data_IF_559223148182
#
_entry.id   IF_559223148182
#
_cell.length_a   1.000
_cell.length_b   1.000
_cell.length_c   1.000
_cell.angle_alpha   90.00
_cell.angle_beta   90.00
_cell.angle_gamma   90.00
#
_symmetry.space_group_name_H-M   'P 1'
#
loop_
_entity.id
_entity.type
_entity.pdbx_description
1 polymer ?
#
# COMPACT_ATOMS: atom_id res chain seq x y z
N UNK A 1 -23.31 28.47 -16.40
CA UNK A 1 -21.84 28.82 -16.39
C UNK A 1 -21.30 28.90 -17.67
N UNK A 2 -20.77 30.20 -18.35
CA UNK A 2 -20.18 30.27 -19.58
C UNK A 2 -19.00 29.95 -19.32
N UNK A 3 -18.20 28.39 -19.75
CA UNK A 3 -17.17 28.02 -19.44
C UNK A 3 -16.88 27.07 -21.22
N UNK A 4 -15.60 27.10 -21.26
CA UNK A 4 -15.57 26.42 -22.79
C UNK A 4 -15.95 24.75 -22.59
N UNK A 5 -16.84 24.55 -23.53
CA UNK A 5 -17.63 23.02 -23.92
C UNK A 5 -16.79 22.32 -23.89
N UNK A 6 -15.39 22.34 -24.12
CA UNK A 6 -14.63 21.54 -24.79
C UNK A 6 -12.97 22.00 -24.08
N UNK A 7 -12.64 20.95 -23.69
CA UNK A 7 -10.74 21.08 -22.98
C UNK A 7 -10.35 19.94 -23.48
N UNK A 8 -8.66 20.29 -23.98
CA UNK A 8 -8.04 19.32 -24.89
C UNK A 8 -6.73 20.00 -23.47
N UNK A 9 -6.38 18.85 -22.53
CA UNK A 9 -4.92 18.91 -21.91
C UNK A 9 -4.40 18.63 -22.63
N UNK A 10 -2.40 19.19 -22.87
CA UNK A 10 -1.47 18.22 -23.62
C UNK A 10 -0.68 18.18 -22.76
N UNK A 11 -0.63 16.75 -21.74
CA UNK A 11 0.12 16.29 -21.16
C UNK A 11 0.64 14.64 -21.35
N UNK A 12 1.84 14.42 -21.22
CA UNK A 12 2.37 13.39 -21.42
C UNK A 12 2.42 12.15 -19.98
N UNK A 13 2.37 12.96 -18.81
CA UNK A 13 2.36 12.27 -17.60
C UNK A 13 1.28 11.76 -17.37
N UNK A 14 1.21 10.43 -16.43
CA UNK A 14 0.30 9.68 -16.76
C UNK A 14 -0.66 10.48 -14.89
N UNK A 15 -0.02 10.94 -14.25
CA UNK A 15 -0.36 11.39 -13.12
C UNK A 15 -1.24 12.51 -13.36
N UNK A 16 -1.25 13.76 -14.27
CA UNK A 16 -1.72 14.35 -14.85
C UNK A 16 -3.15 13.31 -15.31
N UNK A 17 -3.13 12.49 -15.69
CA UNK A 17 -4.51 11.60 -16.21
C UNK A 17 -5.23 11.54 -15.25
N UNK A 18 -4.20 11.02 -13.93
CA UNK A 18 -5.13 10.80 -12.65
C UNK A 18 -5.70 11.68 -11.77
N UNK A 19 -5.14 13.13 -11.87
CA UNK A 19 -6.01 14.17 -11.46
C UNK A 19 -6.97 14.61 -12.61
N UNK A 20 -7.09 14.84 -13.75
CA UNK A 20 -7.97 15.15 -14.95
C UNK A 20 -9.16 13.90 -14.43
N UNK A 21 -8.77 12.67 -14.52
CA UNK A 21 -9.77 11.85 -13.99
C UNK A 21 -10.79 11.89 -12.33
N UNK A 22 -10.47 12.49 -11.44
CA UNK A 22 -10.87 13.23 -10.23
C UNK A 22 -11.66 14.24 -10.10
N UNK A 23 -11.00 14.98 -11.01
CA UNK A 23 -11.64 16.80 -11.40
C UNK A 23 -12.79 16.56 -12.88
N UNK A 24 -12.86 16.09 -13.48
CA UNK A 24 -13.55 15.36 -14.90
C UNK A 24 -14.96 16.32 -14.69
N UNK A 25 -15.77 15.77 -13.70
CA UNK A 25 -17.01 16.72 -13.43
C UNK A 25 -16.62 18.11 -12.82
N UNK A 26 -16.10 18.29 -12.68
CA UNK A 26 -15.91 20.02 -12.56
C UNK A 26 -14.90 20.51 -13.51
N UNK A 27 -14.65 20.46 -14.54
CA UNK A 27 -13.97 21.14 -15.78
C UNK A 27 -14.72 20.98 -17.06
N UNK A 28 -15.49 20.22 -17.34
CA UNK A 28 -15.72 20.13 -18.87
C UNK A 28 -16.37 18.94 -19.11
N UNK A 29 -17.88 18.99 -19.57
CA UNK A 29 -18.33 17.63 -20.28
C UNK A 29 -17.64 17.04 -21.43
N UNK A 30 -16.84 17.94 -21.82
CA UNK A 30 -15.77 17.15 -22.90
C UNK A 30 -14.11 17.57 -22.84
N UNK A 31 -13.97 16.72 -22.03
CA UNK A 31 -13.00 16.78 -21.07
C UNK A 31 -11.57 15.31 -22.08
N UNK A 32 -10.60 15.57 -22.67
CA UNK A 32 -9.78 15.32 -23.16
C UNK A 32 -8.37 15.33 -22.59
N UNK A 33 -7.15 14.38 -23.03
CA UNK A 33 -5.63 14.33 -22.50
C UNK A 33 -5.44 14.46 -23.86
N UNK A 34 -4.12 14.95 -23.99
CA UNK A 34 -3.39 14.25 -25.35
C UNK A 34 -1.76 13.82 -25.01
N UNK A 35 -2.23 12.38 -25.10
CA UNK A 35 -1.13 11.56 -24.73
C UNK A 35 -0.15 11.12 -26.16
N UNK A 36 1.29 11.68 -25.88
CA UNK A 36 2.21 11.04 -27.22
C UNK A 36 2.95 12.52 -28.08
N UNK A 37 3.64 11.63 -29.06
CA UNK A 37 4.49 12.82 -29.86
C UNK A 37 4.08 12.09 -31.29
N UNK A 38 3.16 11.71 -31.47
CA UNK A 38 2.64 11.16 -33.61
C UNK A 38 2.71 9.65 -33.26
N UNK A 39 1.53 8.99 -33.77
CA UNK A 39 1.06 8.39 -34.53
C UNK A 39 0.08 7.26 -34.69
N UNK A 40 -0.48 6.90 -33.71
CA UNK A 40 -1.83 6.20 -33.02
C UNK A 40 -2.55 7.27 -32.05
N UNK A 41 -3.78 7.29 -31.90
CA UNK A 41 -4.84 8.01 -30.83
C UNK A 41 -4.47 9.08 -29.71
N UNK A 42 -3.65 10.30 -30.15
CA UNK A 42 -3.34 10.70 -28.79
C UNK A 42 -3.86 11.09 -28.24
N UNK A 43 -5.44 10.88 -27.89
CA UNK A 43 -6.17 11.42 -27.15
C UNK A 43 -6.58 10.41 -26.32
N UNK A 44 -7.05 10.59 -24.93
CA UNK A 44 -7.72 10.12 -23.87
C UNK A 44 -9.07 10.83 -23.57
N UNK A 45 -9.98 10.18 -23.80
CA UNK A 45 -11.10 10.89 -23.45
C UNK A 45 -11.59 10.55 -22.23
N UNK A 46 -10.99 11.68 -21.38
CA UNK A 46 -11.26 11.58 -19.68
C UNK A 46 -12.80 11.46 -19.62
N UNK A 47 -13.85 11.92 -19.71
CA UNK A 47 -14.53 11.85 -19.24
C UNK A 47 -15.46 11.02 -20.11
N UNK A 48 -14.85 10.36 -20.87
CA UNK A 48 -15.40 8.57 -20.43
C UNK A 48 -15.23 7.54 -19.99
N UNK A 49 -14.32 8.07 -18.96
CA UNK A 49 -13.65 7.04 -17.32
C UNK A 49 -14.87 6.80 -16.75
N UNK A 50 -15.16 5.70 -16.69
CA UNK A 50 -16.52 5.27 -15.94
C UNK A 50 -15.83 4.87 -14.28
N UNK A 51 -15.73 5.17 -13.73
CA UNK A 51 -15.61 5.09 -12.22
C UNK A 51 -16.61 5.14 -11.16
N UNK A 52 -16.58 4.01 -10.14
CA UNK A 52 -18.19 4.00 -9.09
C UNK A 52 -17.92 4.97 -8.29
N UNK A 53 -18.54 6.14 -7.82
CA UNK A 53 -18.53 7.37 -6.97
C UNK A 53 -17.34 7.20 -6.07
N UNK A 54 -17.17 5.69 -5.14
CA UNK A 54 -16.29 5.55 -4.28
C UNK A 54 -14.76 5.50 -4.82
N UNK A 55 -14.41 4.90 -6.53
CA UNK A 55 -13.37 5.44 -6.91
C UNK A 55 -13.21 6.47 -7.32
N UNK A 56 -13.62 7.04 -7.97
CA UNK A 56 -14.24 8.46 -8.01
C UNK A 56 -13.46 9.35 -7.13
N UNK A 57 -14.26 9.82 -6.15
CA UNK A 57 -13.38 10.30 -4.97
C UNK A 57 -11.94 9.63 -4.06
N UNK A 58 -11.73 8.28 -4.60
CA UNK A 58 -10.61 7.86 -3.83
C UNK A 58 -8.83 7.92 -5.08
N UNK A 59 -9.51 8.34 -6.27
CA UNK A 59 -8.68 7.62 -7.34
C UNK A 59 -7.24 8.71 -6.98
N UNK A 60 -7.00 9.65 -6.27
CA UNK A 60 -5.86 10.51 -5.96
C UNK A 60 -5.02 9.67 -5.02
N UNK A 61 -5.67 9.39 -3.87
CA UNK A 61 -5.08 8.57 -2.93
C UNK A 61 -4.94 7.10 -3.20
N UNK A 62 -5.68 6.61 -3.72
CA UNK A 62 -5.07 5.51 -4.26
C UNK A 62 -3.72 5.33 -5.49
N UNK A 63 -3.74 6.29 -6.15
CA UNK A 63 -2.22 6.77 -6.63
C UNK A 63 -1.52 7.02 -6.02
N UNK A 64 -1.62 7.38 -5.08
CA UNK A 64 -0.54 7.97 -4.11
C UNK A 64 0.13 6.69 -3.33
N UNK A 65 -0.81 5.91 -2.57
CA UNK A 65 -0.37 5.07 -1.91
C UNK A 65 0.02 3.59 -2.39
N UNK A 66 -0.47 3.84 -3.62
CA UNK A 66 0.21 2.55 -4.57
C UNK A 66 1.40 2.65 -5.32
N UNK A 67 1.93 4.25 -5.17
CA UNK A 67 3.25 4.59 -5.55
C UNK A 67 2.98 5.57 -6.55
N UNK A 68 4.08 7.11 -6.36
CA UNK A 68 3.75 7.97 -7.34
C UNK A 68 5.46 8.82 -7.38
N UNK A 69 6.19 10.06 -8.01
CA UNK A 69 6.94 10.41 -7.86
C UNK A 69 7.58 10.37 -6.14
N UNK A 70 6.36 11.00 -5.04
CA UNK A 70 7.65 11.30 -4.16
C UNK A 70 6.92 10.07 -3.60
N UNK A 71 6.25 9.14 -3.56
CA UNK A 71 5.75 7.99 -2.55
C UNK A 71 6.02 6.77 -3.09
N UNK A 72 6.89 5.79 -2.39
CA UNK A 72 7.38 4.62 -2.97
C UNK A 72 6.35 3.54 -3.65
N UNK A 73 6.44 3.20 -4.55
CA UNK A 73 5.84 1.60 -4.81
C UNK A 73 5.83 1.05 -3.92
N UNK A 74 5.01 -0.74 -4.24
CA UNK A 74 5.18 -1.83 -3.41
C UNK A 74 5.50 -3.09 -4.01
N UNK A 75 6.84 -3.20 -3.28
CA UNK A 75 7.71 -4.27 -4.09
C UNK A 75 6.96 -5.00 -4.68
N UNK A 76 7.06 -5.91 -5.88
CA UNK A 76 6.24 -6.95 -6.54
C UNK A 76 4.23 -6.77 -6.71
N UNK A 77 4.13 -5.28 -6.48
CA UNK A 77 2.63 -4.47 -6.66
C UNK A 77 2.46 -3.54 -7.49
N UNK A 78 2.52 -3.97 -8.35
CA UNK A 78 1.87 -2.66 -9.26
C UNK A 78 0.42 -2.39 -9.40
N UNK A 79 0.01 -1.02 -10.28
CA UNK A 79 -1.05 -0.52 -9.71
C UNK A 79 -2.16 -1.11 -10.94
N UNK A 80 -1.54 -2.28 -11.70
CA UNK A 80 -2.53 -3.35 -12.12
C UNK A 80 -2.67 -4.73 -11.26
N UNK A 81 -2.21 -4.45 -10.75
CA UNK A 81 -2.17 -5.87 -9.35
C UNK A 81 -3.07 -5.50 -8.03
N UNK A 82 -2.98 -4.17 -7.91
CA UNK A 82 -3.56 -3.63 -6.61
C UNK A 82 -5.07 -3.12 -7.49
N UNK A 83 -5.27 -2.79 -8.43
CA UNK A 83 -6.22 -2.28 -9.15
C UNK A 83 -7.97 -3.15 -8.71
N UNK A 84 -7.92 -4.64 -8.88
CA UNK A 84 -8.78 -5.14 -7.75
C UNK A 84 -9.06 -4.62 -6.84
N UNK A 85 -8.19 -4.85 -5.77
CA UNK A 85 -8.52 -5.03 -4.23
C UNK A 85 -8.98 -3.00 -3.90
N UNK A 86 -8.57 -2.37 -5.01
CA UNK A 86 -9.17 -0.96 -5.47
C UNK A 86 -10.84 -0.86 -5.44
N UNK A 87 -11.10 -1.53 -6.17
CA UNK A 87 -12.20 -1.88 -7.18
C UNK A 87 -13.42 -2.52 -6.18
N UNK A 88 -12.68 -3.52 -5.06
CA UNK A 88 -14.13 -4.01 -3.84
C UNK A 88 -13.77 -3.64 -2.79
N UNK A 89 -12.28 -2.59 -2.06
CA UNK A 89 -11.89 -2.18 -0.65
C UNK A 89 -11.61 -0.79 -0.98
N UNK A 90 -12.28 -0.25 -1.80
CA UNK A 90 -11.25 1.70 -2.38
C UNK A 90 -12.30 2.58 -0.94
N UNK A 91 -13.34 2.18 -0.79
CA UNK A 91 -13.78 2.83 0.81
C UNK A 91 -12.93 3.05 1.78
N UNK A 92 -11.86 2.09 2.12
CA UNK A 92 -10.83 2.09 2.84
C UNK A 92 -9.43 3.07 2.80
N UNK A 93 -9.87 4.33 1.55
CA UNK A 93 -9.06 5.53 1.64
C UNK A 93 -9.94 6.77 1.57
N UNK A 94 -11.12 6.55 2.26
CA UNK A 94 -12.18 7.71 2.14
C UNK A 94 -11.73 8.82 2.69
N UNK A 95 -11.15 8.60 3.77
CA UNK A 95 -10.23 9.88 4.40
C UNK A 95 -9.01 10.21 4.54
N UNK A 96 -8.50 9.32 3.85
CA UNK A 96 -6.67 9.44 3.36
C UNK A 96 -6.87 11.16 2.39
N UNK A 97 -5.57 11.50 2.74
CA UNK A 97 -5.37 12.88 2.16
C UNK A 97 -6.31 14.08 2.62
N UNK A 98 -7.66 13.60 3.91
CA UNK A 98 -8.59 15.14 3.79
C UNK A 98 -8.24 15.52 5.41
N UNK A 99 -8.46 16.26 5.70
CA UNK A 99 -8.20 16.93 7.07
C UNK A 99 -6.77 16.75 8.21
N UNK A 100 -6.81 16.22 9.16
CA UNK A 100 -5.76 15.53 9.70
C UNK A 100 -5.59 13.87 9.55
N UNK A 101 -4.50 13.57 9.18
CA UNK A 101 -4.58 12.12 9.56
C UNK A 101 -4.83 11.41 10.78
N UNK A 102 -5.35 10.45 10.92
CA UNK A 102 -6.21 9.81 12.65
C UNK A 102 -5.50 8.58 12.18
N UNK A 103 -5.14 7.93 13.51
CA UNK A 103 -4.92 6.72 14.29
C UNK A 103 -6.47 5.69 12.87
N UNK A 104 -7.41 6.07 13.07
CA UNK A 104 -8.37 5.31 12.63
C UNK A 104 -8.24 5.26 10.55
N UNK A 105 -7.93 6.11 10.32
CA UNK A 105 -7.55 6.48 8.75
C UNK A 105 -5.87 5.49 8.84
N UNK A 106 -5.09 5.58 9.61
CA UNK A 106 -4.30 4.86 9.02
C UNK A 106 -4.56 3.21 9.14
N UNK A 107 -5.11 2.87 10.31
CA UNK A 107 -5.57 1.85 10.55
C UNK A 107 -6.37 1.11 9.18
N UNK A 108 -7.44 2.02 8.52
CA UNK A 108 -8.36 1.56 7.60
C UNK A 108 -7.58 1.62 5.96
N UNK A 109 -6.12 2.27 6.07
CA UNK A 109 -5.44 2.34 4.79
C UNK A 109 -4.31 1.38 5.37
N UNK A 110 -4.15 0.47 6.23
CA UNK A 110 -3.50 -0.77 6.91
C UNK A 110 -4.25 -1.65 6.21
N UNK A 111 -5.67 -2.08 6.69
CA UNK A 111 -6.37 -2.79 6.52
C UNK A 111 -6.47 -3.03 4.62
N UNK A 112 -6.39 -1.70 4.14
CA UNK A 112 -6.03 -1.81 2.22
C UNK A 112 -4.68 -2.87 2.10
N UNK A 113 -3.53 -2.66 2.69
CA UNK A 113 -2.70 -2.89 2.47
C UNK A 113 -2.45 -4.60 3.01
N UNK A 114 -3.25 -5.00 4.18
CA UNK A 114 -3.38 -6.58 4.51
C UNK A 114 -4.61 -6.99 3.09
N UNK A 115 -5.27 -6.85 2.20
CA UNK A 115 -5.82 -6.82 1.42
C UNK A 115 -5.09 -6.97 0.31
N UNK A 116 -4.35 -6.56 -0.28
CA UNK A 116 -3.07 -6.28 -1.15
C UNK A 116 -2.41 -7.58 -0.86
N UNK A 117 -1.67 -8.00 0.10
CA UNK A 117 -0.65 -8.85 0.43
C UNK A 117 -1.47 -10.19 0.85
N UNK A 118 -2.49 -10.05 1.64
CA UNK A 118 -3.72 -11.42 1.49
C UNK A 118 -5.24 -11.35 1.13
N UNK A 119 -5.31 -11.63 -0.18
CA UNK A 119 -7.01 -10.74 -0.54
C UNK A 119 -8.14 -11.95 0.10
N UNK A 120 -7.56 -13.20 0.44
CA UNK A 120 -8.17 -14.11 0.65
C UNK A 120 -8.66 -14.14 2.31
N UNK A 121 -7.81 -13.32 2.97
CA UNK A 121 -8.23 -13.33 4.32
C UNK A 121 -8.69 -11.96 4.81
N UNK A 122 -9.35 -12.09 6.16
CA UNK A 122 -10.00 -10.77 7.01
C UNK A 122 -9.43 -10.55 7.98
N UNK A 123 -7.53 -10.64 8.10
CA UNK A 123 -6.77 -9.79 8.47
C UNK A 123 -6.21 -8.55 8.49
N UNK A 124 -6.69 -7.43 9.19
CA UNK A 124 -6.41 -6.12 9.33
C UNK A 124 -4.84 -5.51 9.83
N UNK A 125 -3.84 -6.34 10.27
CA UNK A 125 -2.87 -6.32 10.97
C UNK A 125 -1.80 -6.27 10.06
N UNK A 126 -1.39 -5.70 9.47
CA UNK A 126 0.06 -5.87 8.36
C UNK A 126 0.98 -6.74 9.00
N UNK A 127 1.65 -6.62 10.03
CA UNK A 127 2.13 -7.78 10.82
C UNK A 127 2.24 -9.04 11.18
N UNK A 128 0.65 -9.14 10.91
CA UNK A 128 -0.14 -10.56 11.14
C UNK A 128 -0.04 -11.30 10.00
N UNK A 129 0.10 -9.88 8.73
CA UNK A 129 -0.16 -10.34 7.37
C UNK A 129 1.55 -11.03 6.92
N UNK A 130 2.51 -10.05 7.68
CA UNK A 130 3.92 -10.43 7.32
C UNK A 130 4.13 -11.82 8.04
N UNK A 131 3.71 -11.58 9.45
CA UNK A 131 4.28 -13.03 10.15
C UNK A 131 4.04 -14.35 9.83
N UNK A 132 2.42 -14.31 8.80
CA UNK A 132 1.95 -15.52 8.55
C UNK A 132 2.68 -15.58 6.92
N UNK A 133 2.53 -14.55 6.09
CA UNK A 133 3.73 -14.95 5.34
C UNK A 133 4.88 -15.69 5.28
N UNK A 134 5.32 -15.20 6.25
CA UNK A 134 7.28 -15.55 6.55
C UNK A 134 6.85 -16.98 7.08
N UNK A 135 5.62 -17.24 7.94
CA UNK A 135 5.68 -18.69 8.09
C UNK A 135 5.50 -19.64 7.23
N UNK A 136 4.60 -19.14 6.20
CA UNK A 136 4.81 -19.88 4.80
C UNK A 136 5.57 -20.23 3.96
N UNK A 137 6.71 -19.64 4.31
CA UNK A 137 8.12 -19.72 4.06
C UNK A 137 8.02 -19.23 2.85
N UNK A 138 7.89 -17.68 2.76
CA UNK A 138 8.04 -16.71 1.93
C UNK A 138 9.67 -16.18 2.23
N UNK A 139 10.92 -16.60 1.65
CA UNK A 139 12.27 -16.15 1.90
C UNK A 139 12.89 -15.00 1.61
N UNK A 140 12.02 -14.69 0.45
CA UNK A 140 12.81 -13.27 0.07
C UNK A 140 11.66 -12.36 0.50
N UNK A 141 12.72 -11.38 1.14
CA UNK A 141 11.88 -10.26 2.05
C UNK A 141 11.62 -9.11 1.56
N UNK A 142 11.52 -9.17 0.20
CA UNK A 142 10.56 -8.04 -0.71
C UNK A 142 9.70 -8.34 -0.84
N UNK A 143 9.21 -10.06 -0.77
CA UNK A 143 8.04 -9.99 -1.04
C UNK A 143 6.84 -10.45 0.48
N UNK A 144 7.84 -10.33 1.41
CA UNK A 144 7.21 -9.55 2.42
C UNK A 144 6.52 -8.31 2.40
N UNK A 145 4.97 -8.15 2.99
CA UNK A 145 4.53 -7.14 3.74
C UNK A 145 5.34 -6.05 4.20
N UNK A 146 4.98 -4.82 4.01
CA UNK A 146 5.88 -3.39 4.87
C UNK A 146 5.08 -4.34 6.47
N UNK A 147 6.46 -3.69 7.16
CA UNK A 147 5.75 -3.73 8.75
C UNK A 147 5.27 -2.47 9.03
N UNK A 148 4.60 -2.59 9.88
CA UNK A 148 3.74 -1.35 10.49
C UNK A 148 4.12 -0.09 10.54
N UNK A 149 5.38 -0.23 10.89
CA UNK A 149 6.08 1.11 11.35
C UNK A 149 6.09 1.34 10.28
N UNK A 150 6.94 0.71 9.24
CA UNK A 150 7.26 1.45 7.60
C UNK A 150 6.29 2.20 6.98
N UNK A 151 4.99 1.20 7.37
CA UNK A 151 3.76 1.39 6.49
C UNK A 151 3.32 2.83 7.02
N UNK A 152 3.22 3.11 8.18
CA UNK A 152 2.65 4.44 8.97
C UNK A 152 3.50 5.51 8.34
N UNK A 153 4.93 5.37 8.17
CA UNK A 153 5.65 6.66 7.24
C UNK A 153 5.24 6.56 5.92
N UNK A 154 4.49 5.35 5.45
CA UNK A 154 4.22 5.26 3.51
C UNK A 154 2.88 6.47 3.50
N UNK A 155 1.79 5.80 4.50
CA UNK A 155 0.36 6.55 4.58
C UNK A 155 0.74 8.35 4.86
N UNK A 156 1.68 8.50 5.62
CA UNK A 156 1.94 10.22 6.20
C UNK A 156 2.32 10.45 5.13
N UNK A 157 3.35 9.88 4.05
CA UNK A 157 3.55 10.68 3.10
C UNK A 157 2.97 10.69 1.55
N UNK A 158 1.90 9.66 1.26
CA UNK A 158 0.73 9.59 0.89
C UNK A 158 -0.27 10.48 1.19
N UNK A 159 -0.73 10.62 2.30
CA UNK A 159 -1.64 11.62 2.63
C UNK A 159 -1.18 12.74 2.61
N UNK A 160 -0.30 13.51 2.61
CA UNK A 160 0.42 14.46 2.00
C UNK A 160 0.70 14.55 0.93
N UNK A 161 0.82 14.01 -0.34
CA UNK A 161 0.77 14.04 -1.50
C UNK A 161 -0.41 14.36 -2.09
N UNK A 162 -1.42 13.49 -1.57
CA UNK A 162 -2.64 13.31 -1.61
C UNK A 162 -3.77 14.97 -1.73
N UNK A 163 -3.35 15.29 -0.31
CA UNK A 163 -3.49 16.92 0.15
C UNK A 163 -2.95 17.80 -0.81
N UNK A 164 -1.78 17.71 -1.27
CA UNK A 164 -1.34 18.65 -2.73
C UNK A 164 -2.03 18.26 -3.50
N UNK A 165 -2.71 17.41 -4.35
CA UNK A 165 -3.22 17.32 -5.63
C UNK A 165 -4.87 17.13 -5.26
N UNK A 166 -5.55 17.02 -3.87
CA UNK A 166 -7.02 18.16 -3.51
C UNK A 166 -7.04 19.32 -3.82
N UNK A 167 -5.80 20.00 -3.86
CA UNK A 167 -6.01 21.51 -3.87
C UNK A 167 -5.56 21.67 -5.49
N UNK A 168 -5.66 21.28 -6.64
CA UNK A 168 -5.09 20.71 -8.14
C UNK A 168 -5.89 21.93 -8.74
N UNK A 169 -7.04 22.40 -8.54
CA UNK A 169 -7.82 23.29 -9.04
C UNK A 169 -7.54 24.71 -8.42
N UNK A 170 -7.30 25.27 -7.28
CA UNK A 170 -6.48 26.33 -6.36
C UNK A 170 -5.95 26.74 -6.80
N UNK A 171 -6.32 28.17 -7.97
CA UNK A 171 -5.23 28.88 -8.41
C UNK A 171 -3.66 28.87 -7.69
N UNK A 172 -4.10 29.19 -6.46
CA UNK A 172 -2.73 29.43 -5.79
C UNK A 172 -2.71 28.27 -4.00
N UNK A 173 -2.27 27.40 -4.43
CA UNK A 173 -2.78 26.27 -3.25
C UNK A 173 -2.18 26.68 -2.06
N UNK A 174 -2.43 26.73 -0.83
CA UNK A 174 -1.60 26.80 0.51
C UNK A 174 -1.26 24.91 0.76
N UNK A 175 0.53 24.88 0.60
CA UNK A 175 0.86 23.63 0.88
C UNK A 175 1.53 23.45 2.18
N UNK A 176 1.22 22.32 2.72
CA UNK A 176 2.03 22.79 3.90
C UNK A 176 3.69 21.75 3.68
N UNK A 177 4.46 22.06 4.72
CA UNK A 177 5.65 21.01 4.75
C UNK A 177 5.42 19.48 4.56
N UNK A 178 6.18 19.02 3.57
CA UNK A 178 6.28 17.66 3.86
C UNK A 178 7.47 17.15 5.14
N UNK A 179 7.40 18.06 5.67
CA UNK A 179 8.87 17.52 7.06
C UNK A 179 7.46 17.06 8.27
N UNK A 180 7.47 15.91 8.88
CA UNK A 180 7.02 15.33 9.54
C UNK A 180 5.80 14.43 8.77
N UNK A 181 5.83 14.46 7.80
CA UNK A 181 4.94 13.72 6.95
C UNK A 181 5.49 12.65 6.43
N UNK A 182 6.36 11.67 7.28
CA UNK A 182 7.19 10.79 6.85
C UNK A 182 8.11 10.80 5.98
N UNK A 183 8.59 12.48 6.22
CA UNK A 183 9.85 12.79 5.47
C UNK A 183 10.40 13.30 6.54
N UNK A 184 12.16 14.15 6.83
CA UNK A 184 12.68 14.32 7.06
C UNK A 184 13.68 15.54 6.52
N UNK A 185 14.19 17.00 6.79
CA UNK A 185 15.49 17.58 5.89
C UNK A 185 16.43 17.50 6.71
N UNK A 186 17.49 17.23 5.57
CA UNK A 186 18.65 17.43 5.93
C UNK A 186 19.61 18.34 6.78
N UNK A 187 20.68 18.48 6.85
CA UNK A 187 21.52 19.83 6.96
C UNK A 187 21.90 20.68 5.56
N UNK A 188 21.67 19.71 4.51
CA UNK A 188 21.66 20.73 3.17
C UNK A 188 20.59 20.76 2.39
N UNK A 189 19.54 20.58 3.53
CA UNK A 189 18.19 20.94 3.25
C UNK A 189 17.49 20.29 1.67
N UNK A 190 17.93 18.78 1.96
CA UNK A 190 17.08 17.72 1.18
C UNK A 190 16.43 17.08 1.79
N UNK A 191 14.79 16.82 1.58
CA UNK A 191 14.18 15.75 1.91
C UNK A 191 14.68 14.65 1.35
N UNK A 192 14.52 13.67 2.99
CA UNK A 192 14.33 12.52 2.88
C UNK A 192 13.34 11.45 3.46
N UNK A 193 13.12 10.66 2.91
CA UNK A 193 12.11 9.69 3.80
C UNK A 193 12.41 9.13 4.87
N UNK A 194 11.50 8.93 5.75
CA UNK A 194 11.93 7.73 7.23
C UNK A 194 11.71 6.77 6.94
N UNK A 195 13.13 6.04 7.12
CA UNK A 195 13.63 4.58 6.68
C UNK A 195 13.30 4.41 8.07
N UNK A 196 12.38 3.93 9.11
CA UNK A 196 12.42 3.13 10.62
C UNK A 196 13.64 2.30 10.41
N UNK A 197 14.67 2.68 11.15
CA UNK A 197 15.66 2.05 11.51
C UNK A 197 15.43 0.74 12.24
N UNK A 198 14.82 0.27 13.35
CA UNK A 198 14.33 -0.71 13.96
C UNK A 198 13.61 -1.21 13.93
N UNK A 199 13.41 -2.11 12.45
CA UNK A 199 13.01 -3.20 11.95
C UNK A 199 13.66 -4.25 11.19
N UNK A 200 14.94 -4.49 11.74
CA UNK A 200 15.26 -6.29 11.52
C UNK A 200 14.25 -6.68 11.80
N UNK A 201 13.79 -8.06 10.88
CA UNK A 201 12.87 -8.77 11.21
C UNK A 201 13.28 -9.69 12.55
N UNK A 202 13.24 -9.43 13.65
CA UNK A 202 13.20 -10.06 15.02
C UNK A 202 13.93 -11.16 14.83
N UNK A 203 15.64 -11.22 15.50
CA UNK A 203 16.91 -11.61 15.13
C UNK A 203 16.48 -13.00 15.36
N UNK A 204 15.12 -13.55 15.35
CA UNK A 204 14.28 -15.44 15.77
C UNK A 204 14.41 -15.56 14.25
N UNK A 205 14.46 -14.31 12.93
CA UNK A 205 13.54 -14.85 12.28
C UNK A 205 15.15 -15.22 10.66
N UNK A 206 16.19 -14.48 10.49
CA UNK A 206 17.75 -14.81 9.98
C UNK A 206 17.56 -16.23 9.76
N UNK A 207 17.10 -17.29 10.89
CA UNK A 207 17.36 -18.72 10.45
C UNK A 207 15.73 -19.29 10.50
N UNK A 208 15.34 -19.46 9.17
CA UNK A 208 13.97 -20.07 9.32
C UNK A 208 14.46 -21.77 8.98
N UNK A 209 14.36 -22.20 9.61
CA UNK A 209 14.46 -23.69 10.20
C UNK A 209 12.75 -24.35 9.58
N UNK A 210 13.25 -25.19 8.34
CA UNK A 210 11.72 -25.53 8.09
C UNK A 210 12.22 -27.34 8.41
N UNK A 211 11.49 -28.02 9.24
CA UNK A 211 11.99 -29.72 9.48
C UNK A 211 11.05 -30.06 7.88
N UNK A 212 11.83 -31.29 7.94
CA UNK A 212 11.19 -32.24 6.70
C UNK A 212 10.77 -33.40 7.53
N UNK A 213 10.19 -33.35 8.59
CA UNK A 213 9.72 -35.00 9.36
C UNK A 213 8.44 -35.04 9.05
N UNK A 214 8.12 -36.14 9.01
CA UNK A 214 6.62 -36.73 9.41
C UNK A 214 6.07 -36.47 10.40
N UNK A 215 7.30 -36.96 11.58
CA UNK A 215 6.72 -36.86 12.63
C UNK A 215 7.94 -35.48 13.51
N UNK A 216 7.44 -34.96 13.97
CA UNK A 216 8.46 -34.23 14.73
C UNK A 216 8.35 -34.42 16.18
N UNK A 217 7.96 -34.76 16.90
CA UNK A 217 7.77 -35.27 18.27
C UNK A 217 9.53 -35.54 18.91
N UNK A 218 10.56 -35.72 18.21
CA UNK A 218 11.67 -36.07 18.86
C UNK A 218 13.37 -34.77 18.41
N UNK A 219 14.18 -34.84 18.68
CA UNK A 219 14.50 -33.73 18.29
C UNK A 219 15.40 -34.18 17.14
N UNK A 220 15.31 -35.38 16.37
CA UNK A 220 15.64 -35.62 14.94
C UNK A 220 15.22 -34.53 14.05
N UNK A 221 13.99 -33.99 14.69
CA UNK A 221 13.41 -32.58 14.35
C UNK A 221 14.32 -32.06 13.82
N UNK A 222 14.72 -30.37 13.03
CA UNK A 222 15.22 -30.02 13.25
C UNK A 222 14.90 -28.20 13.35
N UNK A 223 13.58 -28.42 13.30
CA UNK A 223 13.56 -27.52 14.53
C UNK A 223 13.20 -27.10 15.67
N UNK A 224 12.76 -28.58 16.27
CA UNK A 224 12.99 -28.89 17.63
C UNK A 224 14.52 -29.00 18.05
N UNK A 225 15.53 -29.39 17.43
CA UNK A 225 16.82 -29.02 18.00
C UNK A 225 17.44 -28.32 18.06
N UNK A 226 16.60 -27.17 17.17
CA UNK A 226 16.63 -25.66 17.46
C UNK A 226 16.27 -24.85 18.31
N UNK A 227 15.71 -25.87 19.01
CA UNK A 227 13.97 -25.10 20.15
C UNK A 227 13.54 -23.98 19.67
N UNK A 228 13.29 -24.82 18.31
CA UNK A 228 12.39 -23.81 17.47
C UNK A 228 10.75 -24.65 17.62
N UNK A 229 9.80 -23.82 17.10
CA UNK A 229 8.38 -24.55 17.14
C UNK A 229 8.32 -25.04 15.42
N UNK A 230 7.52 -26.15 15.06
CA UNK A 230 7.62 -25.68 13.36
C UNK A 230 6.70 -24.73 13.23
N UNK A 231 6.90 -24.11 12.22
CA UNK A 231 6.19 -23.38 11.31
C UNK A 231 4.94 -23.84 10.36
N UNK A 232 4.35 -23.20 9.85
CA UNK A 232 3.38 -24.00 8.71
C UNK A 232 4.20 -24.32 7.27
N UNK A 233 5.53 -23.68 7.10
CA UNK A 233 6.60 -24.44 6.37
C UNK A 233 6.79 -25.35 6.37
N UNK A 234 6.79 -26.37 7.66
CA UNK A 234 7.29 -27.62 7.75
C UNK A 234 6.50 -28.49 7.55
N UNK A 235 7.17 -29.03 6.49
CA UNK A 235 6.06 -30.77 6.29
C UNK A 235 5.49 -31.55 6.69
N UNK A 236 6.09 -31.41 8.23
CA UNK A 236 4.93 -32.00 9.21
C UNK A 236 3.48 -31.38 9.44
N UNK A 237 3.19 -30.94 9.18
CA UNK A 237 2.00 -30.21 9.08
C UNK A 237 1.03 -30.32 7.52
N UNK A 238 1.52 -31.46 6.77
CA UNK A 238 0.86 -32.12 6.07
C UNK A 238 -0.13 -32.99 6.74
N UNK A 239 0.38 -33.66 8.30
CA UNK A 239 -0.34 -34.28 8.63
C UNK A 239 -0.32 -33.78 10.18
N UNK A 240 -0.33 -34.62 11.68
CA UNK A 240 -0.01 -34.23 12.60
C UNK A 240 1.24 -33.91 13.40
N UNK A 241 1.42 -32.29 13.60
CA UNK A 241 2.40 -31.68 13.82
C UNK A 241 2.67 -31.98 15.93
N UNK A 242 4.01 -32.49 16.18
CA UNK A 242 4.03 -32.69 17.40
C UNK A 242 4.86 -31.67 17.77
N UNK A 243 4.99 -30.59 17.09
CA UNK A 243 5.69 -29.49 17.62
C UNK A 243 5.36 -28.45 16.92
N UNK A 244 4.00 -27.59 17.28
CA UNK A 244 3.44 -26.46 16.39
C UNK A 244 3.66 -25.92 17.27
N UNK A 245 3.86 -24.16 16.10
CA UNK A 245 4.10 -23.44 16.57
C UNK A 245 2.48 -22.50 16.78
N UNK A 246 2.29 -22.46 18.41
CA UNK A 246 1.08 -21.91 19.15
C UNK A 246 0.80 -20.42 18.55
N UNK A 247 -0.38 -20.29 17.97
CA UNK A 247 -0.26 -18.76 17.65
C UNK A 247 -0.96 -18.19 19.10
N UNK A 248 -0.22 -18.04 19.78
CA UNK A 248 -1.01 -16.67 20.64
C UNK A 248 -1.33 -15.93 20.67
N UNK A 249 -2.25 -15.96 20.06
CA UNK A 249 -3.48 -14.38 19.97
C UNK A 249 -3.37 -13.82 21.03
N UNK A 250 -2.13 -13.26 21.47
CA UNK A 250 -3.13 -12.35 22.82
C UNK A 250 -3.83 -11.16 22.59
N UNK A 251 -4.94 -12.10 22.58
CA UNK A 251 -6.16 -10.65 23.62
C UNK A 251 -5.69 -9.93 24.07
N UNK A 252 -5.15 -9.00 24.30
CA UNK A 252 -4.72 -7.75 25.32
C UNK A 252 -6.23 -7.34 25.15
N UNK A 253 -6.95 -7.85 26.87
CA UNK A 253 -8.16 -8.28 27.02
C UNK A 253 -7.58 -6.47 28.25
N UNK A 254 -9.13 -6.01 27.96
CA UNK A 254 -9.20 -4.37 28.58
C UNK A 254 -8.31 -3.02 28.51
#
# INVERSE_FOLDING_TARGET
MDGYERIIVSCRDTDVLVLLTHFAGQLSGELWMRTGTRQELPYVAVHDIQLTPTMQRNILVYHAVTGCDTVSQLSGHGKKTTWKVFQQHGALLDDLGRGTLSESTIRSVEEFFCRIYSPASDETNINDVRYRMFQKGTKDQEKLPPSRKFLEQHIKRAHHQAQVWFQADVPIPEIESPIGSGCYEDATRRLHPHVSVDDPLPNEFTDIVCCKCKNCATSRCSCRAKNLKCIAACTCNNGVCHNPCSVAIETDSE
#
